data_IF_693297525697
#
_entry.id   IF_693297525697
#
_cell.length_a   1.000
_cell.length_b   1.000
_cell.length_c   1.000
_cell.angle_alpha   90.00
_cell.angle_beta   90.00
_cell.angle_gamma   90.00
#
_symmetry.space_group_name_H-M   'P 1'
#
loop_
_entity.id
_entity.type
_entity.pdbx_description
1 polymer ?
#
# COMPACT_ATOMS: atom_id res chain seq x y z
N UNK A 1 -11.83 31.92 17.54
CA UNK A 1 -10.45 32.01 16.40
C UNK A 1 -10.38 31.96 15.26
N UNK A 2 -9.85 32.62 14.66
CA UNK A 2 -9.22 33.11 13.35
C UNK A 2 -9.26 32.31 12.35
N UNK A 3 -8.45 32.74 11.39
CA UNK A 3 -7.87 32.00 10.06
C UNK A 3 -8.42 33.34 9.09
N UNK A 4 -8.35 32.79 7.67
CA UNK A 4 -8.38 33.65 6.46
C UNK A 4 -9.65 33.79 6.57
N UNK A 5 -10.28 35.43 6.14
CA UNK A 5 -11.45 35.84 6.20
C UNK A 5 -12.95 35.17 7.17
N UNK A 6 -12.41 34.96 8.22
CA UNK A 6 -13.47 34.49 9.48
C UNK A 6 -14.86 34.89 9.12
N UNK A 7 -15.68 34.40 8.58
CA UNK A 7 -17.26 34.67 8.58
C UNK A 7 -17.97 34.67 10.08
N UNK A 8 -17.16 33.77 10.71
CA UNK A 8 -17.91 33.41 11.96
C UNK A 8 -16.54 33.37 13.07
N UNK A 9 -16.85 33.77 13.83
CA UNK A 9 -15.52 34.18 15.37
C UNK A 9 -15.64 33.38 16.43
N UNK A 10 -16.77 33.30 16.94
CA UNK A 10 -17.38 33.23 18.86
C UNK A 10 -17.33 34.71 19.08
N UNK A 11 -16.99 35.72 18.63
CA UNK A 11 -16.88 37.03 19.00
C UNK A 11 -15.88 37.50 20.11
N UNK A 12 -16.43 37.58 21.36
CA UNK A 12 -15.99 37.58 22.53
C UNK A 12 -15.46 36.39 23.75
N UNK A 13 -16.00 35.41 23.05
CA UNK A 13 -15.88 34.16 24.07
C UNK A 13 -14.68 34.13 24.43
N UNK A 14 -14.38 33.59 25.70
CA UNK A 14 -13.28 33.24 25.98
C UNK A 14 -12.19 32.33 25.07
N UNK A 15 -10.93 32.76 24.65
CA UNK A 15 -10.50 31.87 23.50
C UNK A 15 -9.77 30.75 24.50
N UNK A 16 -9.41 30.78 25.74
CA UNK A 16 -8.89 29.36 26.43
C UNK A 16 -9.32 28.68 26.99
N UNK A 17 -8.72 27.38 27.92
CA UNK A 17 -9.67 26.91 28.83
C UNK A 17 -8.38 26.06 29.14
N UNK A 18 -8.69 25.97 30.51
CA UNK A 18 -9.70 26.01 31.22
C UNK A 18 -10.25 27.66 31.20
N UNK A 19 -11.01 28.02 31.79
CA UNK A 19 -11.60 29.69 32.43
C UNK A 19 -12.85 29.72 33.32
N UNK A 20 -12.45 30.94 33.93
CA UNK A 20 -13.68 31.43 34.36
C UNK A 20 -15.12 32.24 34.34
N UNK A 21 -14.81 32.20 33.03
CA UNK A 21 -16.15 33.13 32.46
C UNK A 21 -16.89 32.34 31.51
N UNK A 22 -17.15 30.75 31.97
CA UNK A 22 -18.38 30.70 31.43
C UNK A 22 -18.70 29.87 29.96
N UNK A 23 -17.26 29.78 29.37
CA UNK A 23 -17.01 29.32 28.15
C UNK A 23 -16.73 27.86 27.80
N UNK A 24 -16.85 26.69 26.31
CA UNK A 24 -16.81 26.01 26.53
C UNK A 24 -16.24 24.92 26.98
N UNK A 25 -17.11 23.69 28.20
CA UNK A 25 -16.65 22.73 29.28
C UNK A 25 -16.74 21.51 28.24
N UNK A 26 -15.70 20.33 28.19
CA UNK A 26 -15.42 19.10 27.97
C UNK A 26 -16.74 18.16 28.23
N UNK A 27 -17.24 17.55 27.53
CA UNK A 27 -18.38 16.49 27.48
C UNK A 27 -17.39 14.94 27.90
N UNK A 28 -17.53 14.37 29.40
CA UNK A 28 -16.83 12.93 29.40
C UNK A 28 -17.82 11.73 28.85
N UNK A 29 -18.99 12.41 28.31
CA UNK A 29 -20.10 11.16 27.37
C UNK A 29 -18.78 10.83 26.11
N UNK A 30 -18.23 11.59 25.38
CA UNK A 30 -17.33 11.56 24.19
C UNK A 30 -15.73 10.87 24.23
N UNK A 31 -15.19 10.66 25.85
CA UNK A 31 -14.01 10.16 25.97
C UNK A 31 -14.01 8.95 24.94
N UNK A 32 -13.00 8.61 24.67
CA UNK A 32 -12.79 7.68 23.67
C UNK A 32 -12.36 6.70 24.33
N UNK A 33 -12.52 5.08 24.40
CA UNK A 33 -12.08 3.92 24.58
C UNK A 33 -10.48 3.71 24.70
N UNK A 34 -9.94 3.48 26.10
CA UNK A 34 -8.55 3.19 26.71
C UNK A 34 -8.14 2.01 25.71
N UNK A 35 -6.72 2.60 25.00
CA UNK A 35 -6.05 1.71 24.17
C UNK A 35 -4.97 1.12 25.15
N UNK A 36 -4.69 -0.43 25.24
CA UNK A 36 -3.76 -0.64 25.53
C UNK A 36 -2.96 -0.87 24.77
N UNK A 37 -1.38 -0.37 24.94
CA UNK A 37 -0.09 -0.43 24.07
C UNK A 37 0.81 -1.57 24.68
N UNK A 38 1.62 -2.47 24.50
CA UNK A 38 2.44 -3.41 25.12
C UNK A 38 3.49 -3.18 23.85
N UNK A 39 4.79 -3.08 24.14
CA UNK A 39 5.72 -3.11 23.76
C UNK A 39 6.57 -1.26 24.16
N UNK A 40 7.76 -1.60 23.07
CA UNK A 40 8.89 -0.68 23.58
C UNK A 40 8.22 0.93 22.31
N UNK A 41 8.60 2.17 23.06
CA UNK A 41 8.69 3.17 21.66
C UNK A 41 9.59 3.21 20.91
N UNK A 42 9.91 2.24 19.86
CA UNK A 42 10.85 2.04 18.67
C UNK A 42 10.29 2.41 17.29
N UNK A 43 11.82 2.03 16.91
CA UNK A 43 11.47 2.00 15.18
C UNK A 43 11.23 0.22 14.87
N UNK A 44 10.20 -0.11 14.57
CA UNK A 44 9.87 -1.47 14.33
C UNK A 44 10.10 -1.89 12.55
N UNK A 45 10.56 -2.60 12.81
CA UNK A 45 11.09 -2.98 10.66
C UNK A 45 9.65 -4.10 10.75
N UNK A 46 8.92 -4.36 9.80
CA UNK A 46 7.76 -5.74 9.54
C UNK A 46 8.60 -6.72 9.74
N UNK A 47 8.47 -7.48 10.49
CA UNK A 47 8.89 -8.95 11.07
C UNK A 47 7.99 -10.23 10.67
N UNK A 48 7.87 -10.64 9.74
CA UNK A 48 6.69 -11.91 8.83
C UNK A 48 6.13 -11.25 8.00
N UNK A 49 5.79 -10.43 7.32
CA UNK A 49 4.91 -10.14 6.67
C UNK A 49 4.32 -11.19 5.57
N UNK A 50 3.05 -11.39 5.57
CA UNK A 50 2.79 -11.48 4.21
C UNK A 50 2.74 -10.99 3.05
N UNK A 51 3.48 -10.71 1.98
CA UNK A 51 3.17 -9.69 1.10
C UNK A 51 2.33 -10.72 -0.16
N UNK A 52 2.19 -11.89 0.01
CA UNK A 52 1.60 -12.50 -1.41
C UNK A 52 0.36 -13.38 -1.13
N UNK A 53 0.21 -13.88 0.12
CA UNK A 53 -1.28 -14.29 0.20
C UNK A 53 -2.52 -14.05 -0.11
N UNK A 54 -2.54 -12.55 0.17
CA UNK A 54 -4.11 -11.39 -0.32
C UNK A 54 -3.84 -11.59 -1.87
N UNK A 55 -2.86 -11.40 -2.64
CA UNK A 55 -2.61 -11.43 -4.32
C UNK A 55 -2.64 -13.15 -4.63
N UNK A 56 -2.82 -14.27 -4.14
CA UNK A 56 -2.69 -14.98 -4.58
C UNK A 56 -4.00 -15.39 -4.72
N UNK A 57 -4.95 -15.11 -3.16
CA UNK A 57 -6.31 -15.28 -3.50
C UNK A 57 -6.81 -14.38 -4.28
N UNK A 58 -6.76 -13.23 -4.56
CA UNK A 58 -7.24 -12.42 -5.91
C UNK A 58 -6.92 -13.21 -7.29
N UNK A 59 -5.76 -13.86 -7.41
CA UNK A 59 -5.18 -14.32 -8.93
C UNK A 59 -6.72 -15.32 -9.34
N UNK A 60 -6.13 -16.54 -7.94
CA UNK A 60 -6.57 -18.01 -7.96
C UNK A 60 -8.45 -17.89 -7.73
N UNK A 61 -8.73 -17.34 -7.01
CA UNK A 61 -10.33 -17.33 -6.27
C UNK A 61 -11.34 -16.41 -6.95
N UNK A 62 -11.01 -14.90 -7.15
CA UNK A 62 -11.79 -13.87 -7.78
C UNK A 62 -11.57 -13.66 -9.85
N UNK A 63 -9.83 -14.06 -10.27
CA UNK A 63 -10.26 -13.35 -11.74
C UNK A 63 -10.14 -14.77 -12.12
N UNK A 64 -11.33 -14.63 -13.69
CA UNK A 64 -11.60 -15.28 -14.40
C UNK A 64 -10.22 -15.64 -15.44
N UNK A 65 -10.51 -16.51 -16.08
CA UNK A 65 -9.12 -16.70 -17.14
C UNK A 65 -8.45 -15.64 -18.01
N UNK A 66 -10.37 -14.66 -18.89
CA UNK A 66 -9.83 -14.03 -19.19
C UNK A 66 -9.51 -12.74 -18.49
N UNK A 67 -9.47 -12.05 -17.52
CA UNK A 67 -8.84 -11.49 -16.49
C UNK A 67 -7.59 -11.24 -16.16
N UNK A 68 -7.63 -12.95 -16.08
CA UNK A 68 -5.98 -12.46 -15.49
C UNK A 68 -4.94 -12.61 -17.32
N UNK A 69 -5.86 -12.86 -18.34
CA UNK A 69 -5.17 -12.82 -19.42
C UNK A 69 -4.97 -11.11 -19.59
N UNK A 70 -6.27 -10.48 -19.13
CA UNK A 70 -6.01 -8.42 -19.70
C UNK A 70 -5.01 -8.21 -18.47
N UNK A 71 -5.09 -8.85 -17.49
CA UNK A 71 -4.20 -8.13 -16.37
C UNK A 71 -2.67 -8.49 -16.43
N UNK A 72 -2.09 -9.77 -17.37
CA UNK A 72 -0.85 -10.10 -17.59
C UNK A 72 -0.68 -9.34 -18.54
N UNK A 73 -1.47 -8.98 -19.83
CA UNK A 73 -0.88 -8.08 -21.09
C UNK A 73 -0.70 -6.76 -20.68
N UNK A 74 -1.59 -5.96 -19.71
CA UNK A 74 -1.14 -4.69 -18.95
C UNK A 74 -0.01 -4.76 -18.56
N UNK A 75 0.62 -5.74 -17.44
CA UNK A 75 1.53 -5.88 -16.89
C UNK A 75 2.92 -5.74 -17.99
N UNK A 76 2.33 -6.83 -18.58
CA UNK A 76 3.76 -7.02 -20.17
C UNK A 76 3.99 -5.22 -20.61
N UNK A 77 2.82 -4.77 -21.03
CA UNK A 77 2.78 -3.14 -21.63
C UNK A 77 3.50 -2.28 -21.00
N UNK A 78 2.94 -2.87 -19.38
CA UNK A 78 3.96 -1.49 -18.63
C UNK A 78 5.77 -1.90 -18.16
N UNK A 79 6.06 -2.92 -18.01
CA UNK A 79 7.26 -3.46 -18.17
C UNK A 79 7.87 -3.07 -18.96
N UNK A 80 7.67 -3.53 -20.07
CA UNK A 80 8.47 -3.71 -21.55
C UNK A 80 9.52 -2.34 -21.52
N UNK A 81 9.00 -0.81 -21.05
CA UNK A 81 9.78 0.10 -20.71
C UNK A 81 10.73 0.53 -19.77
N UNK A 82 11.06 -0.83 -18.63
CA UNK A 82 11.54 -0.38 -17.67
C UNK A 82 12.88 -0.98 -17.71
N UNK A 83 14.23 -1.13 -16.94
CA UNK A 83 15.60 -1.46 -17.06
C UNK A 83 15.26 -3.16 -16.96
N UNK A 84 15.93 -4.14 -17.20
CA UNK A 84 16.04 -5.62 -17.20
C UNK A 84 15.71 -5.94 -15.79
N UNK A 85 16.74 -5.08 -14.76
CA UNK A 85 17.06 -5.95 -13.68
C UNK A 85 15.96 -5.54 -12.79
N UNK A 86 14.90 -4.41 -12.79
CA UNK A 86 13.58 -4.22 -12.71
C UNK A 86 12.93 -5.15 -12.82
N UNK A 87 12.34 -5.76 -14.35
CA UNK A 87 11.66 -6.64 -15.11
C UNK A 87 11.76 -7.68 -14.23
N UNK A 88 13.18 -8.38 -13.88
CA UNK A 88 13.32 -9.58 -13.11
C UNK A 88 12.88 -9.65 -12.09
N UNK A 89 12.99 -8.80 -11.34
CA UNK A 89 13.09 -8.49 -9.51
C UNK A 89 11.07 -8.56 -9.90
N UNK A 90 10.29 -7.97 -10.74
CA UNK A 90 9.10 -8.09 -11.27
C UNK A 90 8.35 -9.37 -10.91
N UNK A 91 9.05 -10.20 -11.99
CA UNK A 91 8.87 -11.16 -12.56
C UNK A 91 9.16 -12.01 -10.52
N UNK A 92 10.08 -12.13 -10.50
CA UNK A 92 10.18 -12.94 -8.87
C UNK A 92 9.02 -12.76 -8.19
N UNK A 93 8.66 -11.60 -8.21
CA UNK A 93 7.86 -11.01 -6.98
C UNK A 93 6.00 -11.85 -7.63
N UNK A 94 6.27 -12.00 -8.69
CA UNK A 94 4.57 -12.30 -8.93
C UNK A 94 4.47 -13.96 -8.97
N UNK A 95 5.41 -14.44 -9.57
CA UNK A 95 6.23 -15.74 -9.20
C UNK A 95 5.96 -16.35 -7.67
N UNK A 96 6.04 -15.66 -6.89
CA UNK A 96 5.80 -16.01 -5.31
C UNK A 96 4.62 -15.68 -5.10
N UNK A 97 3.56 -15.13 -5.74
CA UNK A 97 2.08 -15.16 -5.94
C UNK A 97 1.23 -16.26 -6.61
N UNK A 98 1.53 -16.60 -7.94
CA UNK A 98 1.30 -18.08 -8.59
C UNK A 98 2.44 -18.38 -9.24
N UNK A 99 2.71 -19.77 -9.37
CA UNK A 99 3.41 -20.15 -11.00
C UNK A 99 3.13 -19.78 -12.20
N UNK A 100 1.36 -19.83 -12.10
CA UNK A 100 0.88 -19.87 -13.49
C UNK A 100 1.09 -18.26 -13.76
N UNK A 101 0.61 -16.99 -13.18
CA UNK A 101 1.15 -15.86 -12.92
C UNK A 101 2.50 -15.11 -13.23
N UNK A 102 3.65 -15.80 -12.89
CA UNK A 102 5.06 -15.56 -13.02
C UNK A 102 5.27 -16.23 -14.20
N UNK A 103 4.41 -17.36 -15.04
CA UNK A 103 4.83 -17.90 -16.32
C UNK A 103 4.13 -17.36 -17.21
N UNK A 104 2.92 -16.51 -17.12
CA UNK A 104 2.13 -15.78 -18.10
C UNK A 104 2.95 -14.68 -18.12
N UNK A 105 3.49 -14.03 -17.31
CA UNK A 105 4.07 -12.52 -16.95
C UNK A 105 5.51 -12.98 -18.00
N UNK A 106 6.16 -13.99 -17.59
CA UNK A 106 7.69 -14.28 -18.52
C UNK A 106 7.30 -14.63 -19.88
N UNK A 107 6.59 -15.00 -20.33
CA UNK A 107 6.34 -15.36 -21.62
C UNK A 107 5.64 -13.97 -22.40
N UNK A 108 4.80 -13.60 -21.78
CA UNK A 108 4.64 -12.72 -22.55
C UNK A 108 5.48 -11.47 -22.51
N UNK A 109 6.49 -10.87 -21.81
CA UNK A 109 7.37 -10.58 -21.50
C UNK A 109 8.69 -10.68 -23.14
N UNK A 110 8.96 -12.16 -22.95
CA UNK A 110 9.87 -12.72 -23.77
C UNK A 110 9.29 -12.72 -25.17
N UNK A 111 7.86 -13.07 -25.49
CA UNK A 111 7.18 -12.57 -27.47
C UNK A 111 7.62 -11.13 -27.17
N UNK A 112 7.60 -10.15 -26.41
CA UNK A 112 8.07 -9.10 -26.91
C UNK A 112 9.44 -8.42 -27.01
N UNK A 113 10.23 -9.33 -27.04
CA UNK A 113 11.94 -9.50 -26.94
C UNK A 113 12.30 -8.70 -26.20
N UNK A 114 11.73 -8.80 -24.91
CA UNK A 114 12.63 -8.43 -23.60
C UNK A 114 13.30 -9.41 -23.20
N UNK A 115 14.63 -9.65 -23.13
CA UNK A 115 15.44 -10.26 -23.01
C UNK A 115 15.64 -10.75 -21.29
N UNK A 116 15.30 -11.30 -20.19
CA UNK A 116 15.10 -11.70 -18.94
C UNK A 116 15.75 -13.05 -18.46
N UNK A 117 16.61 -12.96 -17.77
CA UNK A 117 17.28 -14.11 -16.62
C UNK A 117 16.71 -14.05 -15.76
N UNK A 118 15.81 -14.70 -15.65
CA UNK A 118 15.08 -15.65 -14.09
C UNK A 118 15.76 -16.46 -13.15
N UNK A 119 17.17 -16.79 -14.01
CA UNK A 119 18.08 -17.65 -13.17
C UNK A 119 19.29 -17.10 -12.80
N UNK A 120 19.11 -15.79 -12.80
CA UNK A 120 20.48 -14.70 -12.39
C UNK A 120 20.50 -14.65 -11.24
N UNK A 121 21.73 -14.95 -10.31
CA UNK A 121 22.09 -14.24 -9.20
C UNK A 121 21.92 -13.16 -9.17
N UNK A 122 21.18 -12.44 -7.98
CA UNK A 122 20.89 -11.05 -8.21
C UNK A 122 22.27 -10.00 -8.22
N UNK A 123 21.86 -8.98 -9.40
CA UNK A 123 22.34 -7.63 -9.31
C UNK A 123 22.40 -6.99 -8.06
N UNK A 124 23.08 -7.45 -7.00
CA UNK A 124 23.09 -6.59 -6.21
C UNK A 124 22.83 -5.27 -6.33
N UNK A 125 22.07 -5.28 -5.87
CA UNK A 125 21.99 -3.17 -5.16
C UNK A 125 22.12 -2.89 -3.63
#
# INVERSE_FOLDING_TARGET
RDGWSPIHNQNGAPNYYPNSFNGPVECPAVRPPSLQINGDADRYEPVNEDDFGQVTTFWREVLDDGAKTRLVNNMVNSLMGASNFIVERAVRNFSQVDVDLGRRLTEGLRSRGKSINVSGKSANL
#
